data_IF_290985040821
#
_entry.id   IF_290985040821
#
_cell.length_a   1.000
_cell.length_b   1.000
_cell.length_c   1.000
_cell.angle_alpha   90.00
_cell.angle_beta   90.00
_cell.angle_gamma   90.00
#
_symmetry.space_group_name_H-M   'P 1'
#
loop_
_entity.id
_entity.type
_entity.pdbx_description
1 polymer ?
#
# COMPACT_ATOMS: atom_id res chain seq x y z
N UNK A 1 -42.37 -31.17 17.25
CA UNK A 1 -41.00 -31.46 16.14
C UNK A 1 -40.50 -30.78 14.66
N UNK A 2 -41.85 -29.93 14.39
CA UNK A 2 -41.20 -29.03 13.03
C UNK A 2 -40.96 -27.88 13.97
N UNK A 3 -41.19 -27.33 14.57
CA UNK A 3 -41.21 -25.65 15.05
C UNK A 3 -39.36 -25.40 14.97
N UNK A 4 -38.95 -26.65 16.04
CA UNK A 4 -37.38 -26.53 16.28
C UNK A 4 -36.45 -26.93 14.68
N UNK A 5 -36.47 -27.80 14.17
CA UNK A 5 -36.05 -28.00 12.67
C UNK A 5 -35.89 -26.28 11.86
N UNK A 6 -37.51 -25.33 12.07
CA UNK A 6 -37.41 -24.79 11.22
C UNK A 6 -36.72 -23.25 12.06
N UNK A 7 -36.52 -23.02 13.43
CA UNK A 7 -35.50 -22.14 14.15
C UNK A 7 -34.19 -22.54 13.95
N UNK A 8 -33.69 -23.72 13.66
CA UNK A 8 -32.11 -23.98 13.77
C UNK A 8 -31.89 -24.02 12.34
N UNK A 9 -32.86 -24.09 10.83
CA UNK A 9 -32.35 -23.80 9.77
C UNK A 9 -31.91 -22.21 9.30
N UNK A 10 -33.30 -21.35 10.56
CA UNK A 10 -32.85 -20.02 10.05
C UNK A 10 -31.54 -19.22 11.02
N UNK A 11 -31.35 -19.82 12.12
CA UNK A 11 -30.10 -19.95 12.80
C UNK A 11 -28.93 -19.73 11.81
N UNK A 12 -28.94 -21.11 11.39
CA UNK A 12 -27.76 -21.44 10.15
C UNK A 12 -27.62 -20.26 9.07
N UNK A 13 -28.37 -19.98 8.54
CA UNK A 13 -28.66 -18.88 7.71
C UNK A 13 -28.06 -17.44 7.79
N UNK A 14 -28.34 -16.97 9.09
CA UNK A 14 -27.91 -15.77 9.98
C UNK A 14 -26.54 -16.10 10.04
N UNK A 15 -25.80 -17.07 10.09
CA UNK A 15 -23.98 -17.24 10.36
C UNK A 15 -22.96 -16.94 8.99
N UNK A 16 -23.83 -16.71 7.97
CA UNK A 16 -23.21 -17.04 6.67
C UNK A 16 -23.31 -15.83 5.81
N UNK A 17 -23.35 -14.55 6.89
CA UNK A 17 -23.23 -13.08 6.15
C UNK A 17 -22.21 -12.54 6.56
N UNK A 18 -21.27 -13.10 6.68
CA UNK A 18 -19.56 -12.53 6.36
C UNK A 18 -19.73 -11.66 5.34
N UNK A 19 -19.61 -10.39 5.17
CA UNK A 19 -19.35 -9.43 4.64
C UNK A 19 -17.71 -9.27 4.39
N UNK A 20 -17.50 -9.98 3.06
CA UNK A 20 -15.88 -10.04 3.35
C UNK A 20 -15.88 -8.36 3.15
N UNK A 21 -15.18 -7.43 3.70
CA UNK A 21 -14.70 -6.25 3.62
C UNK A 21 -13.60 -5.73 2.72
N UNK A 22 -13.81 -5.18 1.55
CA UNK A 22 -12.99 -5.44 0.81
C UNK A 22 -12.58 -3.75 0.68
N UNK A 23 -11.78 -3.21 1.00
CA UNK A 23 -11.03 -2.27 1.14
C UNK A 23 -10.50 -1.76 -0.31
N UNK A 24 -11.41 -0.38 -1.00
CA UNK A 24 -11.15 0.05 -2.18
C UNK A 24 -9.87 0.50 -2.10
N UNK A 25 -9.72 0.67 -3.58
CA UNK A 25 -8.03 1.32 -3.87
C UNK A 25 -7.52 2.42 -3.21
N UNK A 26 -9.16 3.65 -3.83
CA UNK A 26 -8.42 4.56 -3.53
C UNK A 26 -8.71 5.23 -2.24
N UNK A 27 -9.58 4.43 -1.57
CA UNK A 27 -9.50 4.63 0.30
C UNK A 27 -8.51 3.75 0.39
N UNK A 28 -7.60 2.59 0.25
CA UNK A 28 -6.20 2.31 0.92
C UNK A 28 -5.06 3.66 0.58
N UNK A 29 -4.91 4.26 -1.05
CA UNK A 29 -4.31 4.88 -0.37
C UNK A 29 -4.44 6.75 0.00
N UNK A 30 -5.70 6.82 0.29
CA UNK A 30 -5.58 8.34 0.37
C UNK A 30 -5.43 8.15 1.88
N UNK A 31 -5.75 7.04 2.39
CA UNK A 31 -5.61 6.44 4.19
C UNK A 31 -3.56 6.09 4.59
N UNK A 32 -2.98 5.60 3.21
CA UNK A 32 -2.01 5.64 3.10
C UNK A 32 -1.20 7.26 3.27
N UNK A 33 -1.85 7.96 2.29
CA UNK A 33 -1.14 9.16 2.37
C UNK A 33 -1.32 9.85 3.14
N UNK A 34 -2.58 10.07 3.60
CA UNK A 34 -2.82 10.56 5.33
C UNK A 34 -1.98 10.70 6.32
N UNK A 35 -1.62 8.89 6.97
CA UNK A 35 -0.87 8.58 7.66
C UNK A 35 0.36 8.96 7.24
N UNK A 36 1.05 9.27 6.20
CA UNK A 36 2.32 9.40 5.63
C UNK A 36 2.69 11.28 6.06
N UNK A 37 1.30 11.73 5.21
CA UNK A 37 1.22 13.18 6.00
C UNK A 37 1.18 13.64 6.97
N UNK A 38 0.87 12.99 7.91
CA UNK A 38 0.60 13.36 9.42
C UNK A 38 2.00 13.17 9.76
N UNK A 39 2.95 11.87 9.40
CA UNK A 39 3.92 12.09 10.56
C UNK A 39 4.72 12.95 9.66
N UNK A 40 4.69 13.70 8.30
CA UNK A 40 5.50 14.23 8.05
C UNK A 40 5.25 16.14 8.70
N UNK A 41 3.96 16.24 8.55
CA UNK A 41 3.35 17.44 9.54
C UNK A 41 3.86 18.04 10.81
N UNK A 42 4.12 16.33 11.90
CA UNK A 42 4.69 16.43 13.07
C UNK A 42 5.44 17.65 13.55
N UNK A 43 5.82 17.51 14.54
CA UNK A 43 7.03 18.52 15.32
C UNK A 43 7.60 17.39 15.48
N UNK A 44 8.78 16.13 15.32
CA UNK A 44 9.53 15.27 15.77
C UNK A 44 10.83 15.51 14.90
N UNK A 45 11.60 14.72 15.60
CA UNK A 45 12.91 14.55 15.12
C UNK A 45 12.73 14.18 13.66
N UNK A 46 13.65 14.40 12.46
CA UNK A 46 13.88 13.66 11.04
C UNK A 46 14.30 12.52 11.44
N UNK A 47 14.60 11.82 12.47
CA UNK A 47 15.03 10.40 12.29
C UNK A 47 13.53 9.47 12.50
N UNK A 48 13.05 10.44 13.83
CA UNK A 48 11.70 9.41 14.03
C UNK A 48 10.31 9.63 12.51
N UNK A 49 10.62 10.47 12.21
CA UNK A 49 9.58 10.55 10.71
C UNK A 49 10.55 9.44 10.18
N UNK A 50 11.40 9.58 9.53
CA UNK A 50 12.17 8.20 9.06
C UNK A 50 11.88 6.94 8.94
N UNK A 51 11.75 6.89 10.78
CA UNK A 51 11.53 5.84 10.85
C UNK A 51 10.13 5.00 10.69
N UNK A 52 8.97 5.80 10.80
CA UNK A 52 7.45 5.82 10.55
C UNK A 52 7.03 5.76 9.92
N UNK A 53 7.99 6.64 8.77
CA UNK A 53 7.59 6.22 6.74
C UNK A 53 8.23 5.06 6.52
N UNK A 54 9.28 4.28 7.29
CA UNK A 54 9.56 2.76 7.10
C UNK A 54 8.46 2.05 7.41
N UNK A 55 7.94 2.16 8.42
CA UNK A 55 6.78 1.47 9.19
C UNK A 55 5.80 1.34 8.23
N UNK A 56 5.32 2.50 7.66
CA UNK A 56 4.39 2.99 6.34
C UNK A 56 4.46 2.34 5.85
N UNK A 57 5.62 2.28 4.70
CA UNK A 57 6.21 1.53 3.80
C UNK A 57 6.54 0.16 3.88
N UNK A 58 6.30 -0.29 4.84
CA UNK A 58 6.87 -2.30 5.01
C UNK A 58 5.17 -2.87 5.51
N UNK A 59 4.24 -1.85 5.94
CA UNK A 59 2.47 -2.57 5.79
C UNK A 59 1.94 -2.07 4.41
N UNK A 60 2.46 -1.15 3.35
CA UNK A 60 1.80 -0.56 2.58
C UNK A 60 2.25 -0.95 1.16
N UNK A 61 3.38 -1.20 0.90
CA UNK A 61 4.16 -1.76 -0.13
C UNK A 61 4.70 -2.99 -0.52
N UNK A 62 4.52 -3.94 -1.84
CA UNK A 62 5.14 -5.06 -1.85
C UNK A 62 6.41 -4.89 -2.38
N UNK A 63 7.30 -4.53 -1.23
CA UNK A 63 8.78 -4.38 -1.48
C UNK A 63 8.73 -5.55 -2.38
N UNK A 64 9.21 -6.59 -2.28
CA UNK A 64 9.76 -7.88 -2.65
C UNK A 64 8.97 -8.54 -4.01
N UNK A 65 7.94 -7.51 -4.02
CA UNK A 65 7.41 -7.84 -5.64
C UNK A 65 7.95 -7.11 -6.50
N UNK A 66 8.32 -5.53 -5.74
CA UNK A 66 8.92 -4.22 -7.11
C UNK A 66 10.28 -4.63 -6.90
N UNK A 67 11.32 -5.49 -6.25
CA UNK A 67 12.18 -5.87 -6.23
C UNK A 67 12.91 -6.85 -7.26
N UNK A 68 11.61 -7.75 -7.30
CA UNK A 68 11.63 -8.92 -7.96
C UNK A 68 11.32 -8.23 -10.24
N UNK A 69 10.84 -7.43 -9.68
CA UNK A 69 10.00 -6.61 -10.80
C UNK A 69 11.93 -5.71 -11.78
N UNK A 70 12.51 -5.16 -10.38
CA UNK A 70 13.31 -5.13 -10.83
C UNK A 70 14.39 -5.40 -11.36
N UNK A 71 14.47 -6.70 -11.11
CA UNK A 71 15.84 -7.48 -11.63
C UNK A 71 15.25 -8.34 -13.32
N UNK A 72 14.22 -8.01 -13.72
CA UNK A 72 13.50 -8.45 -14.75
C UNK A 72 13.62 -9.82 -15.43
N UNK A 73 14.50 -10.17 -16.26
CA UNK A 73 14.52 -11.66 -16.94
C UNK A 73 15.65 -12.67 -15.64
N UNK A 74 16.64 -11.45 -15.31
CA UNK A 74 17.33 -12.44 -14.39
C UNK A 74 17.09 -13.31 -13.34
N UNK A 75 16.27 -12.40 -12.91
CA UNK A 75 15.75 -13.45 -11.63
C UNK A 75 15.53 -14.93 -11.78
N UNK A 76 15.43 -14.95 -13.07
CA UNK A 76 15.20 -16.77 -13.49
C UNK A 76 16.05 -17.54 -13.14
N UNK A 77 17.33 -17.00 -13.15
CA UNK A 77 18.45 -17.83 -12.80
C UNK A 77 19.61 -17.46 -11.46
N UNK A 78 18.44 -16.56 -10.88
CA UNK A 78 18.86 -16.61 -9.35
C UNK A 78 18.56 -18.14 -8.39
N UNK A 79 19.79 -18.67 -7.72
CA UNK A 79 19.31 -19.32 -6.85
C UNK A 79 18.37 -19.37 -5.53
N UNK A 80 18.05 -19.40 -4.85
CA UNK A 80 16.90 -19.73 -4.14
C UNK A 80 17.46 -18.48 -2.55
N UNK A 81 18.87 -18.83 -2.44
CA UNK A 81 19.41 -17.81 -1.37
C UNK A 81 20.05 -16.64 -2.34
N UNK A 82 20.62 -16.47 -3.33
CA UNK A 82 20.72 -15.01 -4.11
C UNK A 82 19.57 -14.46 -3.92
N UNK A 83 18.17 -15.06 -4.14
CA UNK A 83 16.93 -14.48 -4.23
C UNK A 83 16.19 -13.61 -2.86
N UNK A 84 16.85 -14.22 -1.75
CA UNK A 84 16.65 -14.33 -0.40
C UNK A 84 17.38 -12.82 -0.03
N UNK A 85 18.63 -12.87 -0.64
CA UNK A 85 19.99 -11.92 -0.27
C UNK A 85 19.34 -11.28 -0.75
N UNK A 86 19.11 -11.05 -2.34
CA UNK A 86 18.81 -10.24 -2.88
C UNK A 86 17.63 -8.86 -2.62
N UNK A 87 16.22 -9.94 -1.75
CA UNK A 87 15.31 -9.36 -0.91
C UNK A 87 15.75 -8.57 0.13
N UNK A 88 16.61 -9.33 0.90
CA UNK A 88 16.75 -8.15 1.94
C UNK A 88 17.39 -6.64 1.70
N UNK A 89 18.45 -6.90 0.45
CA UNK A 89 19.20 -5.99 0.59
C UNK A 89 18.46 -4.76 -0.37
N UNK A 90 17.46 -5.41 -1.08
CA UNK A 90 16.40 -4.38 -1.85
C UNK A 90 15.34 -3.72 -0.90
N UNK A 91 14.83 -4.64 -0.11
CA UNK A 91 13.89 -4.16 0.90
C UNK A 91 15.28 -2.69 2.05
N UNK A 92 16.22 -3.08 2.20
CA UNK A 92 17.06 -1.93 2.72
C UNK A 92 17.27 -0.81 2.35
N UNK A 93 17.53 -0.58 0.95
CA UNK A 93 18.04 -0.07 -0.11
C UNK A 93 16.39 1.06 -0.11
N UNK A 94 15.10 0.33 -0.71
CA UNK A 94 14.03 0.71 -0.42
C UNK A 94 13.86 1.73 0.41
N UNK A 95 13.34 1.44 1.86
CA UNK A 95 12.91 1.80 2.64
C UNK A 95 13.91 3.32 3.05
N UNK A 96 15.11 3.03 2.90
CA UNK A 96 16.38 4.23 3.47
C UNK A 96 16.52 5.20 2.07
N UNK A 97 16.06 4.86 0.58
CA UNK A 97 16.14 5.69 -0.39
C UNK A 97 14.73 6.46 -0.05
N UNK A 98 13.43 5.79 -0.13
CA UNK A 98 11.87 6.24 0.15
C UNK A 98 11.46 7.44 1.12
N UNK A 99 12.29 6.41 2.03
CA UNK A 99 11.96 7.19 3.63
C UNK A 99 12.99 9.14 3.26
N UNK A 100 14.32 8.89 3.57
CA UNK A 100 14.90 9.72 3.27
C UNK A 100 14.22 11.15 1.50
N UNK A 101 13.73 10.11 0.66
CA UNK A 101 12.67 11.09 -0.16
C UNK A 101 11.61 12.06 0.43
N UNK A 102 10.71 11.05 1.16
CA UNK A 102 10.26 12.18 1.21
C UNK A 102 10.12 12.86 3.19
N UNK A 103 10.94 12.50 3.64
CA UNK A 103 11.29 13.51 4.80
C UNK A 103 11.34 14.98 4.56
N UNK A 104 11.63 15.39 3.34
CA UNK A 104 12.34 16.31 2.86
C UNK A 104 10.70 17.65 2.87
N UNK A 105 9.61 16.55 2.55
CA UNK A 105 8.52 17.46 2.37
C UNK A 105 7.85 17.85 4.10
N UNK A 106 7.38 18.84 4.22
CA UNK A 106 7.04 19.65 5.23
C UNK A 106 5.23 19.83 4.89
N UNK A 107 4.23 19.04 5.28
CA UNK A 107 3.07 19.35 5.15
C UNK A 107 2.22 18.73 3.69
N UNK A 108 2.78 17.76 3.39
CA UNK A 108 2.40 17.82 1.53
C UNK A 108 0.88 17.83 1.16
N UNK A 109 0.35 18.80 0.79
CA UNK A 109 -1.17 18.29 -0.12
C UNK A 109 -0.91 17.42 -1.15
N UNK A 110 -1.86 16.14 -1.09
CA UNK A 110 -1.68 15.61 -2.17
C UNK A 110 -3.25 15.07 -2.22
N UNK A 111 -3.74 15.22 -3.28
CA UNK A 111 -5.26 14.58 -3.63
C UNK A 111 -5.49 13.32 -4.40
N UNK A 112 -6.33 12.39 -4.30
CA UNK A 112 -6.88 11.28 -4.59
C UNK A 112 -7.70 12.08 -5.70
N UNK A 113 -8.02 11.39 -7.40
CA UNK A 113 -8.99 12.02 -7.96
C UNK A 113 -9.54 11.23 -9.16
N UNK A 114 -8.88 9.86 -9.07
CA UNK A 114 -9.41 9.31 -9.56
C UNK A 114 -8.39 7.39 -9.66
N UNK A 115 -9.66 6.64 -10.45
CA UNK A 115 -9.07 5.05 -10.46
C UNK A 115 -9.65 4.51 -11.78
N UNK A 116 -8.48 3.76 -11.96
CA UNK A 116 -8.63 2.49 -13.23
C UNK A 116 -7.92 0.93 -13.18
N UNK A 117 -9.17 0.35 -13.21
CA UNK A 117 -9.18 -1.01 -13.29
C UNK A 117 -8.11 -1.49 -14.39
N UNK A 118 -7.03 -2.11 -14.01
CA UNK A 118 -6.39 -2.62 -15.40
C UNK A 118 -6.64 -3.63 -15.32
N UNK A 119 -6.83 -4.93 -14.41
CA UNK A 119 -7.32 -6.34 -14.59
C UNK A 119 -7.82 -6.17 -13.22
N UNK A 120 -7.95 -7.76 -13.33
CA UNK A 120 -8.81 -8.70 -11.76
C UNK A 120 -7.71 -8.37 -10.70
N UNK A 121 -6.66 -8.05 -11.00
CA UNK A 121 -5.68 -8.32 -9.40
C UNK A 121 -5.08 -6.71 -9.48
N UNK A 122 -5.51 -5.61 -10.15
CA UNK A 122 -4.21 -4.56 -10.63
C UNK A 122 -5.25 -2.93 -10.81
N UNK A 123 -5.30 -2.38 -9.73
CA UNK A 123 -6.19 -1.08 -10.37
C UNK A 123 -5.06 0.24 -10.00
N UNK A 124 -5.04 1.10 -11.30
CA UNK A 124 -4.22 2.83 -11.01
C UNK A 124 -4.83 3.23 -10.00
N UNK A 125 -5.03 3.95 -9.18
CA UNK A 125 -5.12 5.17 -8.19
C UNK A 125 -4.26 6.74 -8.94
N UNK A 126 -4.88 7.35 -9.27
CA UNK A 126 -4.07 8.86 -9.50
C UNK A 126 -4.10 9.42 -8.44
N UNK A 127 -3.12 10.49 -8.13
CA UNK A 127 -3.34 11.37 -7.40
C UNK A 127 -2.49 12.74 -7.44
N UNK A 128 -2.49 13.67 -7.27
CA UNK A 128 -1.69 14.77 -7.48
C UNK A 128 -1.47 15.77 -6.12
N UNK A 129 0.52 15.85 -6.02
CA UNK A 129 0.88 16.58 -5.18
C UNK A 129 1.16 17.83 -5.39
N UNK A 130 0.23 18.79 -4.93
CA UNK A 130 0.17 20.14 -5.18
C UNK A 130 1.48 21.23 -5.21
N UNK A 131 2.05 21.53 -6.07
CA UNK A 131 3.45 22.30 -6.33
C UNK A 131 3.27 23.49 -5.05
N UNK A 132 4.33 23.76 -4.64
CA UNK A 132 4.79 25.08 -3.80
C UNK A 132 5.48 25.97 -4.97
N UNK A 133 5.84 26.93 -4.10
CA UNK A 133 6.67 28.11 -4.84
C UNK A 133 8.08 27.67 -5.09
N UNK A 134 8.46 26.78 -4.57
CA UNK A 134 9.47 26.15 -4.81
C UNK A 134 9.78 24.84 -5.54
N UNK A 135 8.56 24.39 -5.52
CA UNK A 135 8.46 23.03 -6.53
C UNK A 135 7.24 22.97 -7.12
N UNK A 136 7.33 22.09 -8.12
CA UNK A 136 6.77 21.99 -9.46
C UNK A 136 5.49 21.37 -9.01
N UNK A 137 4.34 20.74 -9.21
CA UNK A 137 3.44 19.83 -8.60
C UNK A 137 3.68 18.22 -9.68
N UNK A 138 3.17 17.25 -8.78
CA UNK A 138 3.69 15.70 -9.12
C UNK A 138 2.42 15.09 -9.22
N UNK A 139 2.10 14.41 -10.52
CA UNK A 139 1.38 13.51 -10.68
C UNK A 139 1.67 12.32 -9.92
N UNK A 140 1.04 11.55 -9.54
CA UNK A 140 1.32 10.11 -8.85
C UNK A 140 0.66 9.19 -9.45
N UNK A 141 0.94 7.95 -10.01
CA UNK A 141 0.42 6.93 -10.04
C UNK A 141 0.41 5.51 -9.57
N UNK A 142 -0.13 5.45 -8.85
CA UNK A 142 -0.57 4.07 -7.57
C UNK A 142 -0.77 2.69 -8.18
N UNK A 143 0.04 1.59 -8.54
CA UNK A 143 -0.23 0.70 -9.06
C UNK A 143 -0.79 -0.35 -7.77
N UNK A 144 -1.97 -0.53 -7.02
CA UNK A 144 -2.53 -1.39 -6.42
C UNK A 144 -3.02 -2.57 -6.75
N UNK A 145 -1.91 -3.92 -6.09
CA UNK A 145 -2.80 -4.96 -5.97
C UNK A 145 -3.59 -5.16 -5.49
N UNK A 146 -4.73 -5.95 -5.55
CA UNK A 146 -6.27 -5.88 -5.33
C UNK A 146 -6.49 -7.52 -5.28
N UNK A 147 -5.30 -8.64 -5.25
CA UNK A 147 -5.75 -9.93 -4.94
C UNK A 147 -6.18 -10.43 -3.62
N UNK A 148 -5.87 -9.76 -2.67
CA UNK A 148 -6.04 -9.55 -1.25
C UNK A 148 -7.16 -8.56 -1.34
N UNK A 149 -8.36 -8.54 -1.00
CA UNK A 149 -9.41 -7.32 -1.16
C UNK A 149 -8.94 -6.70 0.32
N UNK A 150 -9.10 -7.74 1.33
CA UNK A 150 -8.58 -7.43 3.43
C UNK A 150 -7.22 -6.75 2.93
N UNK A 151 -6.52 -6.74 2.62
CA UNK A 151 -4.62 -6.37 2.56
C UNK A 151 -4.28 -5.98 1.11
N UNK A 152 -4.65 -4.35 0.38
CA UNK A 152 -4.11 -3.89 -0.89
C UNK A 152 -2.61 -3.77 -0.64
N UNK A 153 -1.85 -3.83 -1.60
CA UNK A 153 -0.62 -3.17 -1.27
C UNK A 153 -0.19 -2.62 -2.77
N UNK A 154 0.77 -1.85 -2.94
CA UNK A 154 0.86 -0.65 -3.51
C UNK A 154 2.75 -1.58 -4.52
#
# INVERSE_FOLDING_TARGET
MKIRKIIFTFFIYLICSSKLYSIEADVFVQSTINRASEVLSEDISKEIKIKELKKIAKDTVDIKRIGFYTLGPIRKNLTDDQKIRYSELFEEYFLTSFSNRLVVYSNPNIDVYDKKILSEKFVIVNSLLKGTEERPEVKIDWRIYTKNPEKPLI
#
